data_IF_312813548308
#
_entry.id   IF_312813548308
#
_cell.length_a   1.000
_cell.length_b   1.000
_cell.length_c   1.000
_cell.angle_alpha   90.00
_cell.angle_beta   90.00
_cell.angle_gamma   90.00
#
_symmetry.space_group_name_H-M   'P 1'
#
loop_
_entity.id
_entity.type
_entity.pdbx_description
1 polymer ?
#
# COMPACT_ATOMS: atom_id res chain seq x y z
N UNK A 1 -4.49 -21.86 -17.20
CA UNK A 1 -3.43 -21.46 -16.64
C UNK A 1 -3.08 -19.87 -16.00
N UNK A 2 -3.73 -19.08 -16.61
CA UNK A 2 -3.99 -17.28 -16.23
C UNK A 2 -4.61 -17.59 -15.11
N UNK A 3 -5.94 -17.93 -15.70
CA UNK A 3 -7.02 -17.50 -15.00
C UNK A 3 -6.87 -17.77 -13.13
N UNK A 4 -6.15 -19.02 -12.57
CA UNK A 4 -5.53 -19.25 -11.35
C UNK A 4 -4.56 -18.46 -10.86
N UNK A 5 -3.60 -18.01 -11.47
CA UNK A 5 -2.68 -17.51 -11.13
C UNK A 5 -3.58 -15.72 -11.03
N UNK A 6 -4.12 -14.99 -11.61
CA UNK A 6 -5.07 -13.58 -11.56
C UNK A 6 -5.87 -14.02 -10.17
N UNK A 7 -6.40 -15.16 -9.85
CA UNK A 7 -7.56 -15.63 -8.90
C UNK A 7 -6.57 -15.56 -7.64
N UNK A 8 -5.71 -16.47 -7.87
CA UNK A 8 -4.73 -16.10 -6.35
C UNK A 8 -3.86 -14.89 -6.11
N UNK A 9 -3.41 -14.16 -7.42
CA UNK A 9 -3.05 -13.00 -6.88
C UNK A 9 -3.96 -12.33 -6.23
N UNK A 10 -5.10 -12.07 -6.89
CA UNK A 10 -6.05 -11.28 -6.54
C UNK A 10 -6.56 -11.39 -4.91
N UNK A 11 -6.54 -12.62 -4.40
CA UNK A 11 -6.81 -13.01 -3.13
C UNK A 11 -5.34 -12.49 -2.19
N UNK A 12 -4.26 -12.69 -2.91
CA UNK A 12 -3.25 -12.42 -1.85
C UNK A 12 -2.76 -11.04 -1.85
N UNK A 13 -3.24 -9.92 -2.98
CA UNK A 13 -3.40 -8.53 -2.96
C UNK A 13 -4.20 -8.06 -2.23
N UNK A 14 -5.67 -8.20 -2.02
CA UNK A 14 -5.92 -7.71 -0.39
C UNK A 14 -5.90 -8.37 0.46
N UNK A 15 -5.31 -9.30 1.02
CA UNK A 15 -4.82 -9.83 2.19
C UNK A 15 -3.36 -8.93 2.21
N UNK A 16 -2.65 -8.53 1.21
CA UNK A 16 -1.30 -7.75 0.96
C UNK A 16 -2.11 -6.58 1.63
N UNK A 17 -2.82 -5.60 0.86
CA UNK A 17 -2.90 -4.36 1.40
C UNK A 17 -3.79 -4.32 2.44
N UNK A 18 -4.50 -4.97 2.75
CA UNK A 18 -4.73 -4.93 4.59
C UNK A 18 -4.21 -4.79 5.43
N UNK A 19 -2.92 -5.68 5.49
CA UNK A 19 -2.11 -6.02 6.13
C UNK A 19 -1.14 -5.05 6.18
N UNK A 20 -0.61 -3.92 5.01
CA UNK A 20 0.05 -3.12 4.59
C UNK A 20 -0.71 -1.59 5.24
N UNK A 21 -1.93 -1.67 5.08
CA UNK A 21 -2.71 -0.03 5.58
C UNK A 21 -2.92 -0.25 6.98
N UNK A 22 -3.26 -1.63 7.47
CA UNK A 22 -3.48 -1.92 8.97
C UNK A 22 -2.62 -1.59 9.64
N UNK A 23 -1.15 -2.38 9.59
CA UNK A 23 -0.11 -2.82 10.39
C UNK A 23 0.57 -1.50 10.00
N UNK A 24 1.15 -1.56 8.68
CA UNK A 24 2.44 -0.65 8.11
C UNK A 24 1.79 1.10 8.28
N UNK A 25 0.97 1.24 7.62
CA UNK A 25 0.27 2.98 7.48
C UNK A 25 -0.63 3.21 8.70
N UNK A 26 -1.15 2.57 9.20
CA UNK A 26 -1.85 3.15 10.93
C UNK A 26 -0.88 2.66 11.93
N UNK A 27 0.45 2.15 11.90
CA UNK A 27 1.24 1.54 12.55
C UNK A 27 2.62 2.47 12.05
N UNK A 28 3.73 1.23 11.77
CA UNK A 28 5.29 2.89 12.25
C UNK A 28 5.25 3.96 11.47
N UNK A 29 4.05 3.76 10.05
CA UNK A 29 4.24 4.72 9.30
C UNK A 29 3.21 5.95 9.39
N UNK A 30 2.05 6.09 10.52
CA UNK A 30 1.07 6.80 10.59
C UNK A 30 1.89 8.21 10.12
N UNK A 31 2.80 8.44 10.72
CA UNK A 31 2.82 10.06 10.29
C UNK A 31 3.11 10.44 9.32
N UNK A 32 2.93 9.97 8.03
CA UNK A 32 3.12 9.64 6.43
C UNK A 32 1.58 9.80 6.48
N UNK A 33 0.59 8.88 7.01
CA UNK A 33 -0.72 8.70 6.79
C UNK A 33 -2.06 9.11 7.65
N UNK A 34 -1.33 9.97 8.80
CA UNK A 34 -2.59 10.90 9.58
C UNK A 34 -3.13 11.75 8.82
N UNK A 35 -2.72 12.34 7.53
CA UNK A 35 -3.17 13.89 7.53
C UNK A 35 -4.23 13.39 6.47
N UNK A 36 -4.13 11.95 5.86
CA UNK A 36 -5.01 11.77 4.88
C UNK A 36 -6.45 11.39 5.77
N UNK A 37 -6.05 11.12 7.13
CA UNK A 37 -7.85 10.68 7.80
C UNK A 37 -8.03 11.64 8.62
N UNK A 38 -6.68 13.19 8.65
CA UNK A 38 -7.41 14.43 9.05
C UNK A 38 -8.62 14.93 7.69
N UNK A 39 -8.10 14.56 6.69
CA UNK A 39 -8.65 15.41 5.35
C UNK A 39 -8.17 16.53 4.95
N UNK A 40 -6.64 16.59 4.76
CA UNK A 40 -5.82 17.88 4.95
C UNK A 40 -6.03 17.96 3.43
N UNK A 41 -5.71 19.39 3.28
CA UNK A 41 -5.49 19.86 1.90
C UNK A 41 -4.08 19.27 0.71
N UNK A 42 -3.25 18.95 1.91
CA UNK A 42 -1.85 18.49 1.41
C UNK A 42 -1.79 16.85 1.96
N UNK A 43 -1.38 15.93 1.36
CA UNK A 43 -1.53 14.84 2.00
C UNK A 43 0.22 14.73 1.82
N UNK A 44 1.25 14.31 3.03
CA UNK A 44 2.18 13.19 3.51
C UNK A 44 1.94 12.07 1.94
N UNK A 45 0.76 11.66 2.68
CA UNK A 45 0.01 9.99 2.10
C UNK A 45 0.70 9.73 0.80
N UNK A 46 1.29 10.76 -0.10
CA UNK A 46 1.38 10.64 -1.37
C UNK A 46 2.90 9.92 -1.68
N UNK A 47 3.49 10.10 -0.12
CA UNK A 47 4.74 9.36 -0.32
C UNK A 47 4.70 8.22 -0.73
N UNK A 48 3.65 7.29 -0.21
CA UNK A 48 3.32 5.96 -0.21
C UNK A 48 3.52 5.39 -1.70
N UNK A 49 3.38 6.15 -2.69
CA UNK A 49 3.55 5.96 -4.06
C UNK A 49 5.09 5.73 -4.09
N UNK A 50 5.69 6.51 -3.41
CA UNK A 50 7.28 6.11 -4.18
C UNK A 50 7.65 5.04 -3.16
N UNK A 51 7.58 5.14 -1.93
CA UNK A 51 8.16 3.68 -0.84
C UNK A 51 7.37 2.43 -1.75
N UNK A 52 6.44 2.25 -2.49
CA UNK A 52 6.09 1.41 -3.18
C UNK A 52 6.25 1.31 -4.91
N UNK A 53 6.26 1.90 -5.48
CA UNK A 53 7.08 1.56 -6.61
C UNK A 53 8.53 1.57 -6.51
N UNK A 54 8.86 2.19 -5.60
CA UNK A 54 10.85 1.68 -5.93
C UNK A 54 11.04 0.04 -5.59
N UNK A 55 10.51 -0.82 -4.93
CA UNK A 55 10.30 -2.56 -4.76
C UNK A 55 9.97 -2.78 -6.60
N UNK A 56 9.20 -2.08 -7.10
CA UNK A 56 8.31 -2.20 -8.06
C UNK A 56 9.83 -2.72 -8.92
N UNK A 57 10.10 -1.52 -9.25
CA UNK A 57 10.95 -1.19 -10.30
C UNK A 57 12.46 -2.31 -9.88
N UNK A 58 12.73 -2.18 -8.94
CA UNK A 58 14.17 -3.15 -8.38
C UNK A 58 14.02 -4.25 -8.63
N UNK A 59 12.57 -4.78 -8.67
CA UNK A 59 11.97 -6.14 -9.00
C UNK A 59 11.56 -6.89 -10.10
N UNK A 60 11.88 -5.45 -11.15
CA UNK A 60 11.26 -5.87 -12.86
C UNK A 60 12.84 -6.27 -13.48
#
# INVERSE_FOLDING_TARGET
MNFIITLVTFILMEGATWVIHKCLMHGFMWFLHKDHHDHSALEKNDYFFVIFVIPTIALI
#
